data_IF_800436536594
#
_entry.id   IF_800436536594
#
_cell.length_a   1.000
_cell.length_b   1.000
_cell.length_c   1.000
_cell.angle_alpha   90.00
_cell.angle_beta   90.00
_cell.angle_gamma   90.00
#
_symmetry.space_group_name_H-M   'P 1'
#
loop_
_entity.id
_entity.type
_entity.pdbx_description
1 polymer ?
#
# COMPACT_ATOMS: atom_id res chain seq x y z
N UNK A 1 20.11 0.74 -4.21
CA UNK A 1 19.10 -0.15 -2.94
C UNK A 1 20.70 0.29 -1.38
N UNK A 2 21.36 0.17 -1.26
CA UNK A 2 21.91 0.26 -0.15
C UNK A 2 21.36 1.89 0.61
N UNK A 3 21.71 2.83 0.01
CA UNK A 3 21.24 4.23 0.25
C UNK A 3 19.44 4.24 1.28
N UNK A 4 18.68 3.80 0.38
CA UNK A 4 17.32 3.94 0.54
C UNK A 4 17.50 2.98 2.16
N UNK A 5 18.31 1.25 2.01
CA UNK A 5 18.26 0.83 2.97
C UNK A 5 19.14 1.09 4.49
N UNK A 6 19.88 2.05 4.03
CA UNK A 6 20.53 3.19 5.41
C UNK A 6 19.74 4.14 5.67
N UNK A 7 19.38 4.69 5.15
CA UNK A 7 17.89 6.17 5.34
C UNK A 7 16.93 5.01 5.98
N UNK A 8 16.53 4.08 5.73
CA UNK A 8 15.41 3.20 6.24
C UNK A 8 15.43 2.45 7.67
N UNK A 9 16.98 2.12 8.15
CA UNK A 9 17.71 1.97 9.58
C UNK A 9 17.80 3.30 10.12
N UNK A 10 17.84 4.41 9.76
CA UNK A 10 17.89 5.46 10.31
C UNK A 10 16.77 5.95 10.54
N UNK A 11 15.57 5.99 10.18
CA UNK A 11 14.21 5.87 10.06
C UNK A 11 13.93 4.79 11.53
N UNK A 12 14.27 3.71 11.72
CA UNK A 12 13.94 2.64 12.19
C UNK A 12 14.81 3.45 13.67
N UNK A 13 15.88 3.32 13.57
CA UNK A 13 16.58 4.23 14.86
C UNK A 13 15.94 4.93 15.74
N UNK A 14 14.86 5.91 14.91
CA UNK A 14 14.51 7.42 15.52
C UNK A 14 12.79 6.84 15.99
N UNK A 15 12.18 5.77 14.89
CA UNK A 15 11.56 5.50 15.59
C UNK A 15 10.93 3.61 15.57
N UNK A 16 11.40 3.00 16.70
CA UNK A 16 11.18 2.14 17.11
C UNK A 16 9.93 0.99 16.12
N UNK A 17 8.81 1.28 15.92
CA UNK A 17 7.62 1.27 15.18
C UNK A 17 7.97 1.05 13.55
N UNK A 18 8.66 2.01 12.91
CA UNK A 18 8.65 2.07 11.52
C UNK A 18 9.31 0.64 10.71
N UNK A 19 8.73 0.32 10.05
CA UNK A 19 8.54 -0.67 9.49
C UNK A 19 8.57 -0.25 7.86
N UNK A 20 9.57 -1.72 7.20
CA UNK A 20 9.76 -1.43 5.87
C UNK A 20 10.34 -2.82 4.99
N UNK A 21 9.93 -3.32 4.43
CA UNK A 21 10.40 -4.18 3.51
C UNK A 21 11.05 -4.10 2.00
N UNK A 22 11.78 -4.73 1.41
CA UNK A 22 12.06 -4.71 -0.07
C UNK A 22 11.94 -6.19 -0.43
N UNK A 23 11.31 -6.24 -1.40
CA UNK A 23 11.83 -7.60 -2.16
C UNK A 23 12.74 -7.04 -3.28
N UNK A 24 13.62 -7.65 -3.67
CA UNK A 24 15.03 -7.91 -4.59
C UNK A 24 14.15 -8.77 -5.79
N UNK A 25 14.71 -8.88 -7.19
CA UNK A 25 14.66 -10.20 -7.85
C UNK A 25 15.96 -11.03 -7.93
N UNK A 26 16.60 -11.39 -8.90
CA UNK A 26 17.26 -12.22 -9.28
C UNK A 26 18.86 -11.52 -9.90
N UNK A 27 18.77 -10.19 -10.01
CA UNK A 27 19.64 -9.24 -10.43
C UNK A 27 19.93 -8.49 -9.45
N UNK A 28 19.34 -8.36 -8.36
CA UNK A 28 19.75 -7.81 -7.07
C UNK A 28 18.95 -6.35 -7.73
N UNK A 29 17.86 -6.04 -8.17
CA UNK A 29 17.23 -5.15 -8.62
C UNK A 29 15.82 -5.20 -7.93
N UNK A 30 15.34 -3.25 -7.33
CA UNK A 30 14.27 -3.69 -6.55
C UNK A 30 12.94 -3.72 -7.44
N UNK A 31 12.32 -4.78 -6.85
CA UNK A 31 10.80 -5.60 -7.40
C UNK A 31 10.16 -4.73 -6.77
N UNK A 32 9.86 -4.84 -5.59
CA UNK A 32 8.86 -4.27 -4.51
C UNK A 32 9.19 -3.52 -3.01
N UNK A 33 8.80 -2.69 -3.22
CA UNK A 33 9.06 -2.12 -1.65
C UNK A 33 7.91 -0.83 -1.29
N UNK A 34 8.21 -1.53 0.20
CA UNK A 34 6.70 -0.84 1.09
C UNK A 34 7.56 -0.57 2.45
N UNK A 35 7.09 0.58 2.90
CA UNK A 35 7.96 1.13 4.32
C UNK A 35 6.09 2.11 5.11
N UNK A 36 6.64 2.10 6.44
CA UNK A 36 5.14 2.80 6.72
C UNK A 36 6.30 3.05 8.64
N UNK A 37 5.41 4.39 9.02
CA UNK A 37 5.85 5.27 10.34
C UNK A 37 5.13 4.32 11.52
N UNK A 38 5.58 5.06 12.76
CA UNK A 38 4.93 4.02 13.91
C UNK A 38 3.75 5.41 14.22
N UNK A 39 3.46 5.96 14.16
CA UNK A 39 2.23 7.15 13.76
C UNK A 39 1.06 6.25 12.97
N UNK A 40 1.60 6.30 12.01
CA UNK A 40 0.38 5.65 10.66
C UNK A 40 0.19 4.71 11.53
N UNK A 41 0.82 3.20 11.69
CA UNK A 41 0.32 2.21 12.36
C UNK A 41 -0.01 2.30 13.74
N UNK A 42 0.28 3.10 14.29
CA UNK A 42 -1.19 3.76 15.77
C UNK A 42 -2.39 4.14 15.09
N UNK A 43 -2.21 4.79 14.01
CA UNK A 43 -3.09 5.96 13.15
C UNK A 43 -4.19 4.48 12.94
N UNK A 44 -3.76 3.53 12.20
CA UNK A 44 -4.13 2.20 11.48
C UNK A 44 -5.22 1.72 12.69
N UNK A 45 -4.25 1.17 13.59
CA UNK A 45 -5.34 0.48 14.49
C UNK A 45 -6.57 1.30 15.55
N UNK A 46 -6.87 2.28 14.73
CA UNK A 46 -7.78 2.86 15.26
C UNK A 46 -9.00 3.28 14.19
N UNK A 47 -8.16 3.53 13.00
CA UNK A 47 -9.17 4.12 11.69
C UNK A 47 -9.15 2.97 10.61
N UNK A 48 -9.22 1.82 10.54
CA UNK A 48 -9.15 0.91 9.63
C UNK A 48 -10.12 0.99 9.05
N UNK A 49 -11.30 1.35 9.75
CA UNK A 49 -12.29 0.89 8.82
C UNK A 49 -12.64 1.16 7.38
N UNK A 50 -11.84 2.13 6.55
CA UNK A 50 -11.83 2.51 5.15
C UNK A 50 -10.43 2.54 4.52
N UNK A 51 -9.97 1.85 3.69
CA UNK A 51 -8.53 2.17 2.95
C UNK A 51 -8.78 2.57 1.37
N UNK A 52 -8.09 3.34 1.13
CA UNK A 52 -8.11 3.52 -0.27
C UNK A 52 -6.98 3.22 -0.66
N UNK A 53 -6.52 2.50 -1.68
CA UNK A 53 -5.33 2.28 -2.28
C UNK A 53 -5.53 2.54 -4.10
N UNK A 54 -4.68 3.22 -4.88
CA UNK A 54 -4.77 3.53 -6.39
C UNK A 54 -3.06 3.55 -6.54
N UNK A 55 -2.44 2.86 -7.73
CA UNK A 55 -1.51 3.31 -8.04
C UNK A 55 -0.79 4.49 -9.39
N UNK A 56 -0.41 4.88 -8.61
CA UNK A 56 0.26 6.29 -9.24
C UNK A 56 1.29 5.52 -10.24
N UNK A 57 1.51 6.38 -11.70
CA UNK A 57 2.64 5.37 -12.38
C UNK A 57 3.71 6.95 -12.81
N UNK A 58 4.26 6.62 -12.71
CA UNK A 58 5.65 7.48 -13.20
C UNK A 58 5.88 8.30 -11.93
N UNK A 59 6.25 8.06 -10.73
CA UNK A 59 6.91 8.92 -9.76
C UNK A 59 7.98 8.74 -9.16
N UNK A 60 8.91 7.89 -9.76
CA UNK A 60 10.50 7.93 -9.56
C UNK A 60 11.33 7.31 -11.34
N UNK A 61 12.45 7.89 -10.55
CA UNK A 61 13.52 7.52 -12.04
C UNK A 61 13.12 6.22 -12.08
N UNK A 62 13.07 4.88 -11.75
CA UNK A 62 12.71 3.40 -12.55
C UNK A 62 11.03 3.14 -13.06
N UNK A 63 10.69 4.50 -12.77
CA UNK A 63 8.94 4.38 -13.48
C UNK A 63 7.88 3.83 -12.94
N UNK A 64 8.63 3.15 -11.59
CA UNK A 64 7.82 2.02 -10.80
C UNK A 64 6.18 2.77 -10.51
N UNK A 65 5.42 2.18 -10.23
CA UNK A 65 4.05 2.72 -9.81
C UNK A 65 4.22 2.70 -7.89
N UNK A 66 3.23 4.00 -7.65
CA UNK A 66 3.65 4.24 -6.42
C UNK A 66 2.11 4.53 -6.12
N UNK A 67 2.31 3.40 -4.86
CA UNK A 67 0.71 3.01 -4.15
C UNK A 67 0.80 3.47 -2.46
N UNK A 68 0.24 4.55 -2.63
CA UNK A 68 -0.24 4.84 -1.15
C UNK A 68 -1.14 4.15 -0.61
N UNK A 69 -1.36 4.05 0.51
CA UNK A 69 -2.27 3.82 1.39
C UNK A 69 -3.31 4.63 2.30
N UNK A 70 -4.42 4.93 1.90
CA UNK A 70 -4.89 5.88 2.37
C UNK A 70 -6.09 6.05 3.08
N UNK A 71 -6.04 6.36 4.61
CA UNK A 71 -7.31 5.82 5.39
C UNK A 71 -8.14 7.38 5.29
N UNK A 72 -8.92 7.45 5.89
CA UNK A 72 -10.05 8.12 6.64
C UNK A 72 -10.41 8.50 8.32
N UNK A 73 -9.99 9.72 9.35
CA UNK A 73 -10.63 9.24 10.46
C UNK A 73 -11.78 9.92 10.54
N UNK A 74 -12.24 10.40 11.58
CA UNK A 74 -13.75 10.71 11.97
C UNK A 74 -14.21 11.50 12.00
N UNK A 75 -13.04 12.70 11.52
CA UNK A 75 -13.59 13.90 10.72
C UNK A 75 -13.58 14.19 9.20
N UNK A 76 -13.42 12.57 8.42
CA UNK A 76 -13.33 13.10 6.97
C UNK A 76 -11.75 13.02 6.68
N UNK A 77 -10.54 13.18 7.29
CA UNK A 77 -9.85 13.70 6.95
C UNK A 77 -8.53 12.57 6.61
N UNK A 78 -8.16 12.76 5.32
CA UNK A 78 -6.81 11.47 4.73
C UNK A 78 -6.12 11.01 6.02
N UNK A 79 -5.25 10.14 6.08
CA UNK A 79 -4.49 9.22 6.88
C UNK A 79 -3.55 8.78 5.85
N UNK A 80 -2.47 8.74 5.84
CA UNK A 80 -1.40 7.85 5.35
C UNK A 80 -1.16 7.46 6.74
N UNK A 81 -1.41 5.60 5.73
CA UNK A 81 -1.37 4.76 6.46
C UNK A 81 0.30 4.13 5.62
N UNK A 82 0.72 4.42 5.54
CA UNK A 82 2.12 3.88 4.34
C UNK A 82 2.16 4.25 3.10
N UNK A 83 3.47 3.85 2.37
CA UNK A 83 3.71 3.66 0.86
C UNK A 83 4.18 2.24 0.01
N UNK A 84 3.99 2.25 -0.74
CA UNK A 84 4.84 1.11 -1.76
C UNK A 84 5.37 1.82 -2.83
N UNK A 85 6.20 0.96 -3.26
CA UNK A 85 6.59 1.00 -4.90
C UNK A 85 6.59 -0.61 -5.58
N UNK A 86 5.43 -0.91 -6.51
CA UNK A 86 6.01 -2.42 -7.11
C UNK A 86 6.28 -1.91 -8.56
N UNK A 87 6.77 -3.26 -9.07
CA UNK A 87 7.81 -2.97 -9.93
C UNK A 87 6.88 -2.36 -11.71
N UNK A 88 5.57 -3.64 -11.72
CA UNK A 88 4.47 -3.60 -12.52
C UNK A 88 3.08 -3.58 -11.74
N UNK A 89 2.42 -3.62 -11.91
CA UNK A 89 0.35 -3.33 -11.63
C UNK A 89 0.16 -5.52 -12.00
N UNK A 90 0.86 -6.30 -11.42
CA UNK A 90 0.40 -7.58 -11.86
C UNK A 90 0.29 -8.32 -10.41
N UNK A 91 -0.72 -9.40 -10.44
CA UNK A 91 -0.77 -9.63 -9.24
C UNK A 91 -0.09 -9.54 -8.21
N UNK A 92 1.18 -10.35 -8.64
CA UNK A 92 1.93 -10.89 -7.52
C UNK A 92 2.76 -10.19 -6.57
N UNK A 93 2.73 -8.76 -7.25
CA UNK A 93 3.44 -7.59 -6.86
C UNK A 93 2.43 -7.02 -5.83
N UNK A 94 1.05 -6.93 -5.90
CA UNK A 94 0.12 -6.50 -5.45
C UNK A 94 -0.49 -7.39 -4.14
N UNK A 95 0.31 -9.01 -4.46
CA UNK A 95 -0.50 -9.69 -3.32
C UNK A 95 1.17 -9.36 -2.48
N UNK A 96 2.07 -9.94 -3.14
CA UNK A 96 3.62 -9.46 -2.04
C UNK A 96 3.12 -7.76 -1.14
N UNK A 97 3.00 -7.03 -1.62
CA UNK A 97 2.65 -5.33 -1.21
C UNK A 97 1.53 -5.68 0.18
N UNK A 98 0.35 -6.16 -0.37
CA UNK A 98 -0.95 -6.45 0.43
C UNK A 98 -0.43 -7.25 1.89
N UNK A 99 0.30 -8.22 1.32
CA UNK A 99 0.71 -9.37 2.54
C UNK A 99 1.41 -8.35 3.24
N UNK A 100 2.41 -7.55 2.97
CA UNK A 100 3.49 -6.77 3.63
C UNK A 100 2.90 -6.07 4.52
N UNK A 101 1.70 -5.07 3.96
CA UNK A 101 0.75 -4.26 4.65
C UNK A 101 0.19 -4.91 5.74
N UNK A 102 -0.54 -5.90 5.59
CA UNK A 102 -1.40 -6.86 6.60
C UNK A 102 -0.07 -7.15 8.16
N UNK A 103 0.90 -7.16 7.49
CA UNK A 103 1.44 -7.82 8.71
C UNK A 103 2.58 -7.09 9.42
N UNK A 104 2.64 -5.42 8.99
CA UNK A 104 2.75 -4.18 9.41
C UNK A 104 1.82 -4.01 9.80
N UNK A 105 0.58 -3.69 10.10
CA UNK A 105 -0.74 -3.52 10.80
C UNK A 105 -0.79 -4.71 11.68
N UNK A 106 0.13 -5.63 11.88
CA UNK A 106 0.07 -6.93 13.31
C UNK A 106 -1.44 -8.34 12.32
N UNK A 107 -1.73 -8.06 11.36
CA UNK A 107 -2.49 -8.82 11.03
C UNK A 107 -4.00 -8.77 10.89
N UNK A 108 -4.22 -7.53 11.22
CA UNK A 108 -5.61 -6.71 11.20
C UNK A 108 -5.68 -5.94 9.57
N UNK A 109 -6.85 -6.44 8.74
CA UNK A 109 -7.27 -6.06 8.10
C UNK A 109 -8.08 -5.36 7.79
N UNK A 110 -8.24 -4.04 6.66
CA UNK A 110 -8.94 -2.71 6.91
C UNK A 110 -10.84 -3.48 6.54
N UNK A 111 -12.01 -2.88 7.17
CA UNK A 111 -13.29 -3.50 7.27
C UNK A 111 -13.90 -3.38 5.57
N UNK A 112 -12.67 -2.59 4.82
CA UNK A 112 -13.67 -1.75 3.39
C UNK A 112 -12.03 -1.36 2.44
N UNK A 113 -11.99 -1.61 1.75
CA UNK A 113 -11.02 -1.17 0.53
C UNK A 113 -11.99 -0.60 -0.41
N UNK A 114 -11.11 0.60 -1.34
CA UNK A 114 -11.27 1.20 -2.33
C UNK A 114 -10.27 1.39 -2.97
N UNK A 115 -10.31 0.53 -4.03
CA UNK A 115 -9.88 0.70 -5.49
C UNK A 115 -10.23 1.43 -6.78
N UNK A 116 -9.25 1.34 -7.65
CA UNK A 116 -9.76 1.61 -9.20
C UNK A 116 -10.57 0.04 -9.42
N UNK A 117 -10.92 0.22 -10.72
CA UNK A 117 -11.80 -1.30 -11.46
C UNK A 117 -10.12 -2.27 -11.95
N UNK A 118 -8.56 -2.14 -11.51
CA UNK A 118 -8.02 -2.99 -11.75
C UNK A 118 -7.95 -4.59 -11.18
N UNK A 119 -7.85 -5.53 -12.17
CA UNK A 119 -8.14 -6.83 -12.37
C UNK A 119 -6.89 -7.47 -11.23
N UNK A 120 -5.72 -7.21 -11.16
CA UNK A 120 -4.90 -7.60 -10.31
C UNK A 120 -5.13 -6.87 -9.23
N UNK A 121 -5.53 -5.93 -8.83
CA UNK A 121 -5.46 -5.28 -7.29
C UNK A 121 -6.70 -6.28 -7.20
N UNK A 122 -7.66 -6.53 -7.31
CA UNK A 122 -8.99 -7.40 -6.90
C UNK A 122 -8.39 -8.41 -7.01
N UNK A 123 -7.66 -8.83 -7.76
CA UNK A 123 -7.73 -10.55 -7.68
C UNK A 123 -6.59 -10.78 -6.42
N UNK A 124 -5.94 -9.86 -5.67
CA UNK A 124 -4.54 -9.90 -5.21
C UNK A 124 -5.17 -9.42 -3.63
N UNK A 125 -6.11 -8.81 -3.57
CA UNK A 125 -7.49 -8.56 -2.66
C UNK A 125 -8.24 -9.52 -1.97
N UNK A 126 -8.46 -10.26 -2.82
CA UNK A 126 -9.42 -11.45 -2.87
C UNK A 126 -8.71 -12.65 -2.29
N UNK A 127 -7.58 -12.56 -2.85
CA UNK A 127 -6.51 -13.43 -1.94
C UNK A 127 -5.55 -13.33 -0.69
N UNK A 128 -5.86 -11.92 -0.50
CA UNK A 128 -5.15 -11.42 1.14
C UNK A 128 -5.58 -11.24 2.01
N UNK A 129 -7.19 -10.51 1.58
CA UNK A 129 -8.01 -10.13 2.75
C UNK A 129 -8.77 -10.85 2.80
N UNK A 130 -9.20 -11.67 3.81
CA UNK A 130 -10.59 -11.91 4.42
C UNK A 130 -11.35 -11.44 4.53
N UNK A 131 -12.73 -11.67 4.20
CA UNK A 131 -13.62 -11.13 4.77
C UNK A 131 -14.04 -9.43 4.84
N UNK A 132 -13.51 -9.19 3.61
CA UNK A 132 -13.08 -7.56 3.40
C UNK A 132 -14.21 -6.90 2.66
N UNK A 133 -14.80 -5.91 2.20
CA UNK A 133 -15.54 -5.46 1.39
C UNK A 133 -15.07 -4.23 0.65
N UNK A 134 -14.85 -5.10 -0.37
CA UNK A 134 -13.76 -4.16 -1.90
C UNK A 134 -15.08 -3.58 -2.73
N UNK A 135 -14.75 -2.20 -2.70
CA UNK A 135 -15.19 -0.85 -3.59
C UNK A 135 -14.54 -0.88 -4.86
N UNK A 136 -14.95 -0.21 -5.95
CA UNK A 136 -14.92 0.65 -6.61
C UNK A 136 -15.19 1.97 -6.61
N UNK A 137 -13.67 2.83 -7.28
CA UNK A 137 -13.62 4.13 -6.56
C UNK A 137 -14.95 4.92 -7.49
N UNK A 138 -15.34 5.74 -7.03
CA UNK A 138 -16.67 6.63 -7.56
C UNK A 138 -16.12 7.77 -8.66
N UNK A 139 -15.15 7.82 -8.41
CA UNK A 139 -14.69 9.05 -9.55
C UNK A 139 -14.23 8.31 -10.38
N UNK A 140 -13.63 7.10 -10.59
CA UNK A 140 -13.20 6.14 -11.97
C UNK A 140 -14.17 5.61 -12.49
N UNK A 141 -14.79 5.10 -11.70
CA UNK A 141 -16.52 4.87 -11.85
C UNK A 141 -17.34 6.16 -13.10
N UNK A 142 -17.15 7.19 -12.72
CA UNK A 142 -18.06 8.43 -13.05
C UNK A 142 -17.02 8.59 -14.37
N UNK A 143 -15.53 8.57 -14.06
CA UNK A 143 -14.94 9.26 -15.43
C UNK A 143 -15.15 7.85 -16.76
N UNK A 144 -14.70 6.60 -16.56
CA UNK A 144 -15.31 5.49 -17.50
C UNK A 144 -16.60 5.32 -18.12
N UNK A 145 -17.78 6.33 -17.07
CA UNK A 145 -19.25 6.14 -17.84
C UNK A 145 -19.16 7.45 -18.93
N UNK A 146 -18.58 8.48 -18.76
CA UNK A 146 -18.69 9.37 -19.36
C UNK A 146 -17.39 9.52 -20.66
N UNK A 147 -16.75 7.98 -20.57
CA UNK A 147 -15.97 7.70 -21.99
C UNK A 147 -17.02 7.10 -22.75
#
# INVERSE_FOLDING_TARGET
VGSTISYFQDMRAKDSYFYWRIKLDDEDRVENLFWIDGASRRAYAKYNDCLSFDTTYMTNMYKMPCAPFIGINNHGQSIQFGCGFVRNELKENFVWLFNTFLHAMGGVAPKNIITDQDFAMRSAIDEVFLNIIHRNCRWHIMKKAQE
#
